data_IF_852170144321
#
_entry.id   IF_852170144321
#
_cell.length_a   1.000
_cell.length_b   1.000
_cell.length_c   1.000
_cell.angle_alpha   90.00
_cell.angle_beta   90.00
_cell.angle_gamma   90.00
#
_symmetry.space_group_name_H-M   'P 1'
#
loop_
_entity.id
_entity.type
_entity.pdbx_description
1 polymer ?
#
# COMPACT_ATOMS: atom_id res chain seq x y z
N UNK A 1 -1.37 -44.38 10.61
CA UNK A 1 -0.52 -44.25 9.64
C UNK A 1 -0.78 -43.32 8.41
N UNK A 2 -0.45 -42.21 8.72
CA UNK A 2 -0.69 -41.14 7.69
C UNK A 2 0.44 -40.63 7.02
N UNK A 3 1.06 -40.85 6.34
CA UNK A 3 2.51 -40.64 6.04
C UNK A 3 2.64 -39.10 5.70
N UNK A 4 3.80 -38.55 6.35
CA UNK A 4 4.51 -37.37 6.12
C UNK A 4 5.12 -37.47 4.44
N UNK A 5 4.59 -36.23 3.73
CA UNK A 5 5.23 -35.93 2.29
C UNK A 5 5.95 -34.59 2.73
N UNK A 6 7.13 -34.79 3.55
CA UNK A 6 8.28 -33.79 3.26
C UNK A 6 8.89 -33.98 2.01
N UNK A 7 7.87 -32.93 1.15
CA UNK A 7 8.46 -32.76 0.06
C UNK A 7 10.22 -31.85 0.30
N UNK A 8 11.13 -32.27 -0.05
CA UNK A 8 12.70 -31.82 0.60
C UNK A 8 12.10 -30.21 -0.56
N UNK A 9 12.16 -29.44 -0.29
CA UNK A 9 12.39 -27.99 -1.07
C UNK A 9 13.57 -28.04 -1.38
N UNK A 10 13.90 -28.40 -3.02
CA UNK A 10 15.46 -27.88 -3.31
C UNK A 10 15.66 -26.14 -3.00
N UNK A 11 17.01 -26.22 -2.46
CA UNK A 11 17.43 -25.46 -2.07
C UNK A 11 19.07 -25.56 -2.88
N UNK A 12 19.56 -24.55 -3.98
CA UNK A 12 21.14 -24.31 -4.60
C UNK A 12 22.11 -24.11 -3.39
N UNK A 13 22.00 -23.78 -2.37
CA UNK A 13 23.21 -23.68 -1.30
C UNK A 13 23.23 -24.49 -0.86
N UNK A 14 24.73 -24.42 -0.74
CA UNK A 14 25.32 -26.26 0.30
C UNK A 14 25.48 -26.23 1.94
N UNK A 15 24.94 -25.74 2.67
CA UNK A 15 24.85 -25.04 3.78
C UNK A 15 22.95 -25.71 4.34
N UNK A 16 22.97 -26.45 4.58
CA UNK A 16 21.91 -27.09 5.42
C UNK A 16 20.79 -25.79 6.25
N UNK A 17 19.59 -25.54 5.44
CA UNK A 17 18.94 -24.48 6.22
C UNK A 17 19.18 -23.55 6.15
N UNK A 18 20.16 -22.74 4.83
CA UNK A 18 20.00 -21.37 3.94
C UNK A 18 19.46 -20.77 3.12
N UNK A 19 18.68 -20.02 3.03
CA UNK A 19 18.29 -19.87 1.73
C UNK A 19 16.95 -20.52 1.50
N UNK A 20 16.03 -21.21 2.40
CA UNK A 20 14.73 -22.12 2.10
C UNK A 20 13.82 -20.94 2.23
N UNK A 21 14.05 -20.65 2.69
CA UNK A 21 13.11 -19.34 2.92
C UNK A 21 12.85 -18.15 1.51
N UNK A 22 11.54 -18.06 0.80
CA UNK A 22 11.48 -17.28 0.45
C UNK A 22 11.06 -15.61 0.72
N UNK A 23 12.08 -14.84 0.10
CA UNK A 23 11.60 -13.32 0.12
C UNK A 23 11.46 -12.28 -0.58
N UNK A 24 10.28 -11.89 -0.31
CA UNK A 24 9.74 -11.32 -1.50
C UNK A 24 9.52 -9.39 -1.25
N UNK A 25 10.21 -8.93 -1.79
CA UNK A 25 10.20 -7.11 -1.26
C UNK A 25 9.30 -7.16 -2.68
N UNK A 26 8.08 -6.40 -1.55
CA UNK A 26 6.69 -5.78 -2.52
C UNK A 26 7.17 -4.18 -2.11
N UNK A 27 6.39 -3.24 -3.12
CA UNK A 27 5.84 -1.90 -2.40
C UNK A 27 4.56 -2.24 -2.55
N UNK A 28 3.46 -2.66 -1.99
CA UNK A 28 1.78 -2.54 -1.80
C UNK A 28 1.37 -4.26 -1.28
N UNK A 29 0.59 -3.78 -0.32
CA UNK A 29 0.10 -4.81 0.38
C UNK A 29 -1.18 -5.45 0.19
N UNK A 30 -1.87 -5.11 -0.62
CA UNK A 30 -2.88 -5.74 -0.98
C UNK A 30 -3.22 -7.25 -2.01
N UNK A 31 -3.23 -8.60 -0.98
CA UNK A 31 -4.02 -9.41 -1.28
C UNK A 31 -3.49 -10.98 -1.91
N UNK A 32 -1.83 -11.14 -1.17
CA UNK A 32 -1.36 -12.17 -1.26
C UNK A 32 -1.82 -13.44 -0.44
N UNK A 33 -1.96 -12.68 0.58
CA UNK A 33 -2.29 -14.39 1.71
C UNK A 33 -3.66 -14.87 0.91
N UNK A 34 -4.50 -14.34 0.80
CA UNK A 34 -5.58 -15.46 0.51
C UNK A 34 -5.79 -16.32 -1.16
N UNK A 35 -4.87 -15.65 -1.99
CA UNK A 35 -4.08 -16.46 -2.82
C UNK A 35 -3.41 -17.86 -2.26
N UNK A 36 -2.46 -17.76 -1.11
CA UNK A 36 -1.78 -18.64 -0.91
C UNK A 36 -2.29 -19.80 0.29
N UNK A 37 -3.92 -19.13 1.24
CA UNK A 37 -4.53 -19.85 1.95
C UNK A 37 -3.79 -20.34 2.54
N UNK A 38 -3.01 -18.87 3.50
CA UNK A 38 -1.89 -19.15 4.91
C UNK A 38 -2.23 -18.21 5.68
N UNK A 39 -2.42 -18.22 7.38
CA UNK A 39 -2.75 -17.17 7.96
C UNK A 39 -1.26 -15.96 7.18
N UNK A 40 -1.65 -14.53 7.65
CA UNK A 40 -0.93 -13.50 7.65
C UNK A 40 -0.43 -12.70 8.94
N UNK A 41 0.76 -12.80 9.16
CA UNK A 41 0.95 -12.01 10.34
C UNK A 41 1.90 -10.29 9.94
N UNK A 42 1.20 -9.55 9.90
CA UNK A 42 1.47 -7.77 9.81
C UNK A 42 1.91 -7.38 10.63
N UNK A 43 3.44 -6.77 10.43
CA UNK A 43 3.94 -6.08 11.55
C UNK A 43 4.85 -5.14 10.70
N UNK A 44 4.29 -3.86 11.90
CA UNK A 44 5.24 -2.67 11.52
C UNK A 44 6.36 -2.36 12.49
N UNK A 45 6.97 -1.20 12.24
CA UNK A 45 8.32 -0.73 12.97
C UNK A 45 8.27 -0.96 14.60
N UNK A 46 6.81 -0.23 14.82
CA UNK A 46 5.80 0.19 16.08
C UNK A 46 5.94 -1.25 16.88
N UNK A 47 5.64 -2.39 16.05
CA UNK A 47 5.66 -3.79 16.89
C UNK A 47 6.75 -4.40 16.94
N UNK A 48 8.09 -4.14 16.07
CA UNK A 48 9.46 -4.76 16.30
C UNK A 48 9.88 -3.69 17.22
N UNK A 49 9.96 -2.56 17.10
CA UNK A 49 10.65 -1.04 17.81
C UNK A 49 11.62 -1.24 17.46
N UNK A 50 12.91 -0.19 18.45
CA UNK A 50 13.46 0.95 17.34
C UNK A 50 14.99 0.44 18.72
N UNK A 51 14.65 -0.40 19.63
CA UNK A 51 16.00 -0.47 20.65
C UNK A 51 16.64 -1.64 19.87
N UNK A 52 17.82 -1.71 19.90
CA UNK A 52 18.61 -3.16 19.57
C UNK A 52 18.33 -4.41 20.34
N UNK A 53 18.48 -4.56 21.66
CA UNK A 53 17.98 -5.56 22.71
C UNK A 53 17.28 -5.82 22.38
N UNK A 54 15.70 -4.88 22.43
CA UNK A 54 14.25 -5.43 22.28
C UNK A 54 13.83 -6.01 20.41
N UNK A 55 14.54 -5.05 19.84
CA UNK A 55 14.34 -5.51 18.16
C UNK A 55 14.88 -7.04 17.95
N UNK A 56 15.74 -8.03 18.22
CA UNK A 56 16.25 -8.98 18.34
C UNK A 56 15.41 -9.77 18.92
N UNK A 57 14.63 -9.72 20.35
CA UNK A 57 14.05 -10.65 20.66
C UNK A 57 12.55 -10.50 20.35
N UNK A 58 11.97 -9.51 19.35
CA UNK A 58 10.79 -9.13 18.81
C UNK A 58 10.72 -9.71 18.08
N UNK A 59 11.74 -9.56 16.76
CA UNK A 59 12.36 -10.44 15.51
C UNK A 59 12.39 -11.71 15.84
N UNK A 60 12.78 -11.96 16.67
CA UNK A 60 13.09 -13.68 17.17
C UNK A 60 11.32 -14.30 17.42
N UNK A 61 10.77 -14.22 18.11
CA UNK A 61 9.32 -14.01 18.62
C UNK A 61 8.37 -14.08 17.46
N UNK A 62 8.66 -13.21 16.23
CA UNK A 62 7.59 -12.55 15.42
C UNK A 62 8.17 -14.13 14.40
N UNK A 63 9.37 -14.30 14.01
CA UNK A 63 9.65 -15.48 13.02
C UNK A 63 9.51 -16.66 12.62
N UNK A 64 9.78 -16.81 14.64
CA UNK A 64 9.39 -18.31 15.22
C UNK A 64 7.80 -18.65 14.52
N UNK A 65 7.24 -17.95 15.07
CA UNK A 65 5.80 -17.72 15.08
C UNK A 65 5.10 -17.78 13.49
N UNK A 66 5.66 -17.60 12.55
CA UNK A 66 5.19 -17.03 11.27
C UNK A 66 5.61 -18.10 11.49
N UNK A 67 6.78 -18.88 11.17
CA UNK A 67 7.62 -20.16 10.68
C UNK A 67 6.49 -21.16 11.77
N UNK A 68 6.73 -21.38 12.70
CA UNK A 68 5.58 -22.38 13.45
C UNK A 68 4.07 -22.46 12.90
N UNK A 69 3.45 -21.76 12.06
CA UNK A 69 2.17 -21.32 11.90
C UNK A 69 1.84 -21.77 10.58
N UNK A 70 3.42 -21.54 9.86
CA UNK A 70 3.37 -22.03 8.07
C UNK A 70 2.72 -20.73 7.49
N UNK A 71 2.48 -19.16 8.56
CA UNK A 71 2.15 -18.15 8.07
C UNK A 71 3.36 -17.26 6.97
N UNK A 72 2.63 -16.27 6.47
CA UNK A 72 3.06 -15.03 5.75
C UNK A 72 3.15 -13.99 6.40
N UNK A 73 4.84 -13.87 6.57
CA UNK A 73 5.37 -12.91 7.36
C UNK A 73 4.78 -11.64 6.67
N UNK A 74 4.87 -10.55 6.81
CA UNK A 74 4.57 -8.98 6.04
C UNK A 74 5.25 -7.99 7.29
N UNK A 75 6.23 -7.36 6.79
CA UNK A 75 6.33 -6.20 7.34
C UNK A 75 6.51 -4.96 6.63
N UNK A 76 5.53 -4.47 6.88
CA UNK A 76 5.01 -3.28 6.58
C UNK A 76 6.07 -1.41 7.10
N UNK A 77 6.17 -0.78 5.82
CA UNK A 77 7.33 0.39 5.70
C UNK A 77 8.64 0.09 6.63
N UNK A 78 8.94 -1.41 5.97
CA UNK A 78 10.36 -1.58 6.67
C UNK A 78 11.85 -0.56 6.60
N UNK A 79 11.27 0.13 6.02
CA UNK A 79 12.78 1.20 5.79
C UNK A 79 13.87 1.33 6.66
N UNK A 80 13.31 1.37 7.65
CA UNK A 80 14.61 1.65 9.20
C UNK A 80 15.48 0.12 9.01
N UNK A 81 15.03 -1.09 8.69
CA UNK A 81 15.93 -1.86 8.73
C UNK A 81 16.41 -2.29 7.14
N UNK A 82 16.00 -1.49 6.68
CA UNK A 82 16.54 -1.63 4.94
C UNK A 82 17.72 -0.65 4.75
N UNK A 83 17.28 0.31 5.57
CA UNK A 83 18.47 1.44 5.18
C UNK A 83 20.25 1.27 5.01
N UNK A 84 20.42 1.52 3.79
CA UNK A 84 22.11 1.45 4.24
C UNK A 84 22.93 1.87 5.76
N UNK A 85 23.86 1.14 5.97
CA UNK A 85 24.20 1.22 7.49
C UNK A 85 24.97 2.65 7.08
N UNK A 86 25.51 3.33 8.19
CA UNK A 86 26.21 4.52 8.32
C UNK A 86 27.21 4.74 9.04
N UNK A 87 28.59 5.07 9.01
CA UNK A 87 29.50 4.60 9.69
C UNK A 87 29.34 5.47 11.02
N UNK A 88 28.75 6.65 11.28
CA UNK A 88 28.32 6.68 12.68
C UNK A 88 26.98 6.74 13.42
N UNK A 89 26.65 5.59 12.55
CA UNK A 89 25.42 5.44 13.88
C UNK A 89 25.12 3.97 13.94
N UNK A 90 25.94 3.52 15.04
CA UNK A 90 26.30 2.10 15.46
C UNK A 90 24.85 1.57 16.23
N UNK A 91 23.88 2.62 16.53
CA UNK A 91 22.42 1.48 17.02
C UNK A 91 21.15 1.36 15.76
N UNK A 92 21.26 2.16 14.84
CA UNK A 92 20.63 1.51 13.22
C UNK A 92 21.30 0.37 12.85
N UNK A 93 22.63 0.50 12.39
CA UNK A 93 23.40 -0.84 12.42
C UNK A 93 23.29 -2.13 13.06
N UNK A 94 23.06 -1.88 14.26
CA UNK A 94 22.50 -3.14 15.09
C UNK A 94 21.36 -3.85 14.77
N UNK A 95 20.03 -2.65 14.25
CA UNK A 95 18.99 -2.69 14.19
C UNK A 95 18.89 -3.84 12.45
N UNK A 96 19.45 -2.97 11.60
CA UNK A 96 20.10 -3.31 10.36
C UNK A 96 20.51 -4.96 10.19
N UNK A 97 21.98 -5.22 11.12
CA UNK A 97 22.46 -6.53 11.25
C UNK A 97 21.74 -7.74 11.68
N UNK A 98 20.66 -7.17 12.57
CA UNK A 98 19.96 -7.78 13.65
C UNK A 98 18.60 -8.28 12.64
N UNK A 99 18.44 -7.65 11.88
CA UNK A 99 17.20 -7.98 10.88
C UNK A 99 17.79 -8.77 9.86
N UNK A 100 18.72 -8.43 9.12
CA UNK A 100 19.72 -9.21 8.34
C UNK A 100 20.05 -10.72 8.53
N UNK A 101 20.50 -10.58 9.76
CA UNK A 101 20.82 -11.91 10.48
C UNK A 101 19.35 -13.14 10.52
N UNK A 102 17.95 -12.03 10.93
CA UNK A 102 17.35 -13.88 11.19
C UNK A 102 16.29 -13.43 9.95
N UNK A 103 16.35 -12.73 8.79
CA UNK A 103 16.17 -13.61 7.27
C UNK A 103 16.89 -13.79 6.97
N UNK A 104 18.28 -14.18 7.07
CA UNK A 104 19.06 -15.24 6.54
C UNK A 104 18.55 -16.67 6.59
N UNK A 105 18.23 -17.07 7.90
CA UNK A 105 17.22 -18.24 8.59
C UNK A 105 16.29 -18.01 8.37
N UNK A 106 15.24 -17.76 7.76
CA UNK A 106 14.03 -17.62 8.01
C UNK A 106 13.40 -18.67 7.20
N UNK A 107 12.67 -19.41 7.42
CA UNK A 107 12.13 -20.99 6.82
C UNK A 107 10.63 -20.70 6.72
N UNK A 108 10.09 -19.44 6.14
CA UNK A 108 8.87 -19.47 5.64
C UNK A 108 8.86 -18.00 4.30
N UNK A 109 7.47 -17.78 4.38
CA UNK A 109 7.13 -16.39 3.64
C UNK A 109 6.92 -15.04 4.04
N UNK A 110 8.41 -14.41 3.46
CA UNK A 110 8.38 -12.92 4.44
C UNK A 110 8.00 -11.90 3.19
N UNK A 111 7.47 -10.95 3.29
CA UNK A 111 7.11 -9.66 2.39
C UNK A 111 7.45 -8.28 3.41
N UNK A 112 8.13 -8.04 2.42
CA UNK A 112 8.20 -6.55 2.78
C UNK A 112 7.81 -5.41 2.21
N UNK A 113 7.48 -4.55 2.60
CA UNK A 113 7.23 -3.11 1.72
C UNK A 113 8.07 -1.51 1.96
N UNK A 114 8.96 -1.43 1.02
CA UNK A 114 9.81 0.04 1.55
C UNK A 114 9.20 1.19 0.14
N UNK A 115 9.38 2.14 0.94
CA UNK A 115 9.28 3.19 -0.22
C UNK A 115 10.99 4.14 -0.28
N UNK A 116 11.49 3.62 0.04
CA UNK A 116 13.14 4.02 -0.12
C UNK A 116 13.72 2.79 -0.44
N UNK A 117 13.82 2.70 -1.42
CA UNK A 117 14.32 1.54 -2.62
C UNK A 117 15.83 2.19 -2.76
N UNK A 118 15.57 3.20 -2.85
CA UNK A 118 17.40 3.61 -3.32
C UNK A 118 18.37 3.82 -2.15
N UNK A 119 18.04 3.90 -1.11
CA UNK A 119 18.47 3.71 0.27
C UNK A 119 18.68 2.33 0.56
N UNK A 120 18.04 1.21 0.34
CA UNK A 120 18.60 -0.43 0.60
C UNK A 120 20.23 -0.31 0.69
N UNK A 121 20.18 -1.39 1.66
CA UNK A 121 21.99 -2.18 1.90
C UNK A 121 21.54 -2.62 0.85
N UNK A 122 23.15 -2.93 0.13
CA UNK A 122 23.38 -4.23 -0.66
C UNK A 122 23.32 -5.39 -0.13
N UNK A 123 23.75 -5.28 1.48
CA UNK A 123 23.75 -7.02 1.92
C UNK A 123 22.19 -7.37 1.88
N UNK A 124 21.21 -6.52 1.83
CA UNK A 124 20.03 -6.71 1.71
C UNK A 124 19.36 -7.40 0.15
N UNK A 125 19.78 -6.77 -0.85
CA UNK A 125 19.57 -6.75 -2.21
C UNK A 125 19.63 -8.00 -2.44
N UNK A 126 21.46 -8.73 -2.05
CA UNK A 126 21.32 -10.05 -2.20
C UNK A 126 21.01 -10.72 -1.42
N UNK A 127 20.04 -10.89 -0.87
CA UNK A 127 19.35 -11.51 0.08
C UNK A 127 17.54 -11.81 -0.44
N UNK A 128 17.32 -11.05 -1.07
CA UNK A 128 15.63 -10.59 -1.88
C UNK A 128 15.49 -11.57 -2.74
N UNK A 129 14.63 -12.42 -2.97
CA UNK A 129 14.31 -13.86 -4.15
C UNK A 129 13.63 -12.88 -5.41
N UNK A 130 12.80 -12.01 -4.90
CA UNK A 130 12.21 -10.95 -5.82
C UNK A 130 12.04 -9.68 -5.18
N UNK A 131 12.60 -8.44 -6.13
CA UNK A 131 11.80 -7.00 -5.78
C UNK A 131 10.75 -6.53 -7.20
N UNK A 132 9.55 -6.33 -6.55
CA UNK A 132 8.42 -6.09 -7.44
C UNK A 132 8.62 -4.58 -7.58
N UNK A 133 8.70 -3.93 -8.22
CA UNK A 133 8.36 -2.63 -9.11
C UNK A 133 6.84 -2.18 -9.35
N UNK A 134 6.39 -1.20 -8.31
CA UNK A 134 4.56 -1.09 -8.82
C UNK A 134 4.82 0.50 -9.93
N UNK A 135 4.40 0.77 -10.72
CA UNK A 135 4.67 1.95 -11.73
C UNK A 135 3.39 2.77 -10.98
N UNK A 136 3.21 4.35 -11.54
CA UNK A 136 2.60 4.78 -11.77
C UNK A 136 0.87 4.50 -12.14
N UNK A 137 0.13 4.09 -11.90
CA UNK A 137 -1.45 3.71 -12.35
C UNK A 137 -1.42 4.32 -13.48
N UNK A 138 -1.46 3.71 -14.85
CA UNK A 138 -2.01 3.82 -15.94
C UNK A 138 -3.31 4.59 -15.53
N UNK A 139 -4.19 5.63 -16.80
CA UNK A 139 -5.40 5.82 -17.02
C UNK A 139 -6.28 5.00 -16.64
N UNK A 140 -6.60 3.81 -17.21
CA UNK A 140 -6.95 2.74 -17.64
C UNK A 140 -6.94 1.68 -16.38
N UNK A 141 -5.89 2.22 -15.59
CA UNK A 141 -5.78 1.22 -14.37
C UNK A 141 -6.54 1.99 -12.86
N UNK A 142 -6.34 3.47 -12.95
CA UNK A 142 -7.16 4.21 -12.66
C UNK A 142 -8.42 3.88 -12.73
N UNK A 143 -8.97 4.23 -13.90
CA UNK A 143 -10.58 3.83 -14.18
C UNK A 143 -10.82 2.20 -13.37
N UNK A 144 -10.07 1.27 -13.43
CA UNK A 144 -10.40 0.24 -12.74
C UNK A 144 -10.88 0.39 -11.30
N UNK A 145 -9.87 1.00 -10.86
CA UNK A 145 -9.74 1.32 -9.20
C UNK A 145 -11.40 2.17 -8.86
N UNK A 146 -11.49 2.92 -9.31
CA UNK A 146 -12.83 4.11 -9.41
C UNK A 146 -14.17 3.20 -9.68
N UNK A 147 -14.05 2.19 -10.83
CA UNK A 147 -14.91 1.11 -10.82
C UNK A 147 -15.55 0.15 -9.73
N UNK A 148 -14.02 -0.59 -8.95
CA UNK A 148 -14.11 -1.21 -8.13
C UNK A 148 -14.62 -0.59 -6.78
N UNK A 149 -14.16 0.97 -6.64
CA UNK A 149 -14.39 1.40 -5.50
C UNK A 149 -16.08 1.96 -5.63
N UNK A 150 -16.90 2.01 -6.82
CA UNK A 150 -18.27 2.45 -7.11
C UNK A 150 -19.06 0.89 -6.94
N UNK A 151 -18.36 -0.23 -7.43
CA UNK A 151 -19.11 -2.37 -7.59
C UNK A 151 -19.19 -2.21 -6.04
N UNK A 152 -18.56 -1.80 -4.79
CA UNK A 152 -17.84 -2.25 -3.40
C UNK A 152 -19.17 -1.06 -2.98
N UNK A 153 -18.93 0.15 -3.25
CA UNK A 153 -20.23 1.27 -2.72
C UNK A 153 -21.39 0.69 -2.97
N UNK A 154 -21.55 0.63 -4.11
CA UNK A 154 -23.50 -0.18 -4.87
C UNK A 154 -23.89 -1.19 -3.63
N UNK A 155 -23.02 -2.36 -3.35
CA UNK A 155 -23.03 -3.56 -2.81
C UNK A 155 -23.26 -3.13 -1.02
N UNK A 156 -22.51 -2.21 -0.75
CA UNK A 156 -22.15 -2.28 0.63
C UNK A 156 -23.19 -0.96 1.50
N UNK A 157 -24.01 -0.10 0.71
CA UNK A 157 -24.78 1.03 1.21
C UNK A 157 -26.11 1.39 0.09
N UNK A 158 -26.35 -0.10 -0.56
CA UNK A 158 -27.33 -0.18 -1.42
C UNK A 158 -28.58 0.85 -0.57
N UNK A 159 -28.99 2.16 -1.39
CA UNK A 159 -30.49 2.18 -1.44
C UNK A 159 -29.93 3.86 -0.02
N UNK A 160 -28.89 3.90 0.05
CA UNK A 160 -28.25 5.15 1.00
C UNK A 160 -27.53 5.96 0.01
N UNK A 161 -26.60 5.85 -0.30
CA UNK A 161 -26.00 6.00 -1.02
C UNK A 161 -25.53 6.00 -2.54
N UNK A 162 -25.74 7.20 -3.50
CA UNK A 162 -26.08 6.70 -4.74
C UNK A 162 -25.10 7.82 -5.47
N UNK A 163 -23.68 7.21 -6.47
CA UNK A 163 -23.06 8.45 -7.32
C UNK A 163 -23.86 8.42 -8.99
N UNK A 164 -24.36 10.03 -8.70
CA UNK A 164 -25.16 9.93 -10.20
C UNK A 164 -24.81 9.45 -11.20
N UNK A 165 -25.07 9.34 -12.37
CA UNK A 165 -24.55 8.67 -13.90
C UNK A 165 -23.32 9.53 -13.97
N UNK A 166 -24.10 11.05 -14.14
CA UNK A 166 -22.82 11.78 -14.71
C UNK A 166 -21.54 12.13 -13.53
N UNK A 167 -21.81 11.86 -12.52
CA UNK A 167 -20.70 11.66 -11.42
C UNK A 167 -19.54 10.62 -12.24
N UNK A 168 -20.24 9.54 -12.11
CA UNK A 168 -19.50 8.36 -12.88
C UNK A 168 -18.79 8.38 -14.30
N UNK A 169 -19.58 9.80 -15.20
CA UNK A 169 -18.93 9.52 -16.22
C UNK A 169 -17.69 10.53 -16.29
N UNK A 170 -18.14 11.75 -15.21
CA UNK A 170 -16.77 12.43 -14.98
C UNK A 170 -15.51 11.79 -14.65
N UNK A 171 -16.27 11.05 -13.62
CA UNK A 171 -14.86 10.68 -12.67
C UNK A 171 -14.23 9.14 -14.13
N UNK A 172 -14.66 8.55 -14.14
CA UNK A 172 -14.15 7.55 -15.37
C UNK A 172 -13.66 8.41 -16.92
N UNK A 173 -14.10 9.25 -17.11
CA UNK A 173 -14.48 9.73 -18.59
C UNK A 173 -13.79 10.99 -18.70
N UNK A 174 -13.79 12.24 -17.88
CA UNK A 174 -13.20 13.15 -17.83
C UNK A 174 -11.73 13.66 -17.96
N UNK A 175 -11.71 14.47 -19.18
CA UNK A 175 -10.44 14.37 -19.65
C UNK A 175 -9.44 15.58 -18.81
N UNK A 176 -10.63 15.99 -17.96
CA UNK A 176 -9.25 16.78 -16.28
C UNK A 176 -8.71 15.70 -15.33
N UNK A 177 -9.88 14.67 -15.35
CA UNK A 177 -9.68 13.75 -14.07
C UNK A 177 -8.44 12.63 -14.71
N UNK A 178 -8.76 12.74 -16.00
CA UNK A 178 -7.12 11.90 -16.61
C UNK A 178 -6.01 11.92 -16.55
N UNK A 179 -6.09 13.09 -16.68
CA UNK A 179 -4.91 13.86 -16.60
C UNK A 179 -4.10 13.83 -15.09
N UNK A 180 -4.82 13.63 -14.30
CA UNK A 180 -4.91 14.26 -12.91
C UNK A 180 -3.84 12.64 -12.49
N UNK A 181 -2.72 12.59 -11.85
CA UNK A 181 -1.94 11.36 -11.20
C UNK A 181 -2.23 10.60 -10.13
N UNK A 182 -3.33 10.24 -9.99
CA UNK A 182 -3.99 10.28 -8.33
C UNK A 182 -3.19 8.54 -8.29
N UNK A 183 -2.80 8.11 -7.02
CA UNK A 183 -2.62 6.79 -6.57
C UNK A 183 -3.74 6.08 -6.05
N UNK A 184 -3.98 5.06 -5.67
CA UNK A 184 -4.90 4.49 -4.94
C UNK A 184 -5.61 4.65 -3.62
N UNK A 185 -4.48 5.48 -2.95
CA UNK A 185 -4.98 5.96 -1.77
C UNK A 185 -5.98 7.38 -1.94
N UNK A 186 -5.26 8.17 -2.83
CA UNK A 186 -5.82 9.49 -3.31
C UNK A 186 -7.38 8.92 -3.92
N UNK A 187 -7.28 8.03 -4.79
CA UNK A 187 -8.30 7.91 -5.45
C UNK A 187 -9.60 7.39 -4.34
N UNK A 188 -9.06 6.63 -3.36
CA UNK A 188 -10.12 6.08 -2.24
C UNK A 188 -11.00 7.30 -1.39
N UNK A 189 -9.58 8.18 -0.92
CA UNK A 189 -9.59 9.58 0.45
C UNK A 189 -10.56 10.51 -0.83
N UNK A 190 -10.82 10.16 -2.47
CA UNK A 190 -11.47 11.56 -3.05
C UNK A 190 -12.49 10.99 -3.00
N UNK A 191 -12.90 9.85 -3.34
CA UNK A 191 -14.27 9.32 -2.94
C UNK A 191 -14.68 9.63 -1.72
N UNK A 192 -13.90 9.28 -0.42
CA UNK A 192 -14.80 9.52 0.79
C UNK A 192 -15.17 10.78 1.20
N UNK A 193 -14.51 11.49 0.52
CA UNK A 193 -14.27 13.08 0.60
C UNK A 193 -15.99 13.46 -0.51
N UNK A 194 -15.60 12.93 -1.17
CA UNK A 194 -16.79 13.41 -2.30
C UNK A 194 -18.09 13.05 -1.82
N UNK A 195 -18.15 11.43 -0.89
CA UNK A 195 -19.24 11.34 -0.01
C UNK A 195 -20.24 12.14 0.89
N UNK A 196 -18.84 12.36 1.80
CA UNK A 196 -18.94 13.28 3.11
C UNK A 196 -19.34 14.46 2.44
N UNK A 197 -18.87 15.33 1.35
CA UNK A 197 -19.43 16.47 1.05
C UNK A 197 -21.06 16.26 0.81
N UNK A 198 -21.65 15.31 0.23
CA UNK A 198 -22.90 14.91 -0.35
C UNK A 198 -23.44 14.66 0.59
N UNK A 199 -23.38 13.84 1.82
CA UNK A 199 -23.61 13.60 2.93
C UNK A 199 -24.27 15.10 3.69
N UNK A 200 -23.52 15.69 4.10
CA UNK A 200 -23.22 17.45 4.58
C UNK A 200 -24.77 17.83 3.83
N UNK A 201 -24.02 18.28 2.76
CA UNK A 201 -24.88 19.18 2.19
C UNK A 201 -26.52 18.07 1.98
N UNK A 202 -27.05 16.92 2.21
CA UNK A 202 -28.03 16.76 2.98
C UNK A 202 -28.74 16.62 3.69
N UNK A 203 -27.87 16.97 4.68
CA UNK A 203 -28.18 17.11 6.25
C UNK A 203 -28.53 18.70 6.21
N UNK A 204 -27.83 19.88 5.69
CA UNK A 204 -28.26 21.19 5.48
C UNK A 204 -29.42 21.38 4.71
N UNK A 205 -29.74 20.60 3.79
CA UNK A 205 -30.79 20.57 2.86
C UNK A 205 -32.04 20.25 3.97
N UNK A 206 -31.91 19.23 4.61
CA UNK A 206 -33.14 18.86 5.45
C UNK A 206 -33.41 19.85 6.31
N UNK A 207 -32.28 20.23 6.53
CA UNK A 207 -32.41 21.15 8.01
C UNK A 207 -32.88 22.76 7.53
N UNK A 208 -32.67 22.78 6.48
CA UNK A 208 -33.33 24.07 5.60
C UNK A 208 -34.69 23.84 5.57
N UNK A 209 -35.41 23.05 5.48
CA UNK A 209 -36.42 22.61 4.97
C UNK A 209 -37.93 22.25 6.35
N UNK A 210 -37.62 22.61 7.10
CA UNK A 210 -38.87 22.56 8.28
C UNK A 210 -38.66 23.12 9.64
N UNK A 211 -39.52 23.58 10.13
CA UNK A 211 -39.77 23.74 11.62
C UNK A 211 -40.93 22.38 11.83
N UNK A 212 -40.90 21.75 12.83
CA UNK A 212 -42.10 21.17 13.77
C UNK A 212 -42.38 20.02 12.92
N UNK A 213 -42.02 19.00 12.80
CA UNK A 213 -42.58 17.75 12.96
C UNK A 213 -41.83 16.32 13.12
N UNK A 214 -41.61 15.66 14.40
CA UNK A 214 -41.51 14.27 14.59
C UNK A 214 -42.29 13.54 13.68
N UNK A 215 -40.68 13.01 12.97
CA UNK A 215 -41.33 11.86 11.63
C UNK A 215 -39.71 11.19 11.50
N UNK A 216 -39.81 9.91 11.66
CA UNK A 216 -38.38 9.34 11.33
C UNK A 216 -37.95 10.02 10.29
N UNK A 217 -36.57 9.57 10.63
CA UNK A 217 -35.35 9.58 9.92
C UNK A 217 -35.07 8.65 8.76
N UNK A 218 -35.88 8.60 7.87
CA UNK A 218 -36.07 7.40 6.58
C UNK A 218 -35.24 7.83 5.92
N UNK A 219 -34.35 7.07 5.57
CA UNK A 219 -32.92 6.53 4.76
C UNK A 219 -32.93 7.91 3.63
N UNK A 220 -32.62 9.10 3.75
CA UNK A 220 -32.36 10.40 2.88
C UNK A 220 -31.41 9.76 2.02
N UNK A 221 -31.75 9.60 0.47
CA UNK A 221 -30.80 8.61 -0.27
C UNK A 221 -29.98 9.93 -0.71
N UNK A 222 -28.24 10.04 -0.48
CA UNK A 222 -27.77 10.61 -0.67
C UNK A 222 -26.90 10.78 -2.26
N UNK A 223 -27.42 11.39 -2.86
CA UNK A 223 -26.88 11.86 -4.35
C UNK A 223 -25.37 12.55 -4.25
N UNK A 224 -24.31 11.83 -5.13
CA UNK A 224 -23.33 11.93 -4.88
C UNK A 224 -22.99 12.53 -6.37
N UNK A 225 -22.83 14.02 -6.47
CA UNK A 225 -23.11 14.50 -7.71
C UNK A 225 -21.68 14.77 -8.16
N UNK A 226 -21.53 15.60 -9.86
CA UNK A 226 -20.28 15.66 -10.27
C UNK A 226 -19.90 16.92 -9.47
N UNK A 227 -20.47 17.90 -8.91
CA UNK A 227 -19.61 18.79 -8.27
C UNK A 227 -18.55 18.46 -7.22
N UNK A 228 -19.55 17.33 -6.20
CA UNK A 228 -18.98 17.34 -5.16
C UNK A 228 -17.60 16.34 -5.78
N UNK A 229 -17.08 15.65 -6.53
CA UNK A 229 -15.92 15.43 -7.17
C UNK A 229 -15.16 16.74 -7.83
N UNK A 230 -15.73 17.34 -8.38
CA UNK A 230 -15.22 18.33 -9.31
C UNK A 230 -14.27 19.21 -7.98
N UNK A 231 -15.29 19.70 -6.45
CA UNK A 231 -14.43 20.32 -5.82
C UNK A 231 -13.30 19.64 -5.19
N UNK A 232 -13.46 18.32 -4.57
CA UNK A 232 -12.77 17.70 -4.28
C UNK A 232 -11.41 16.99 -5.02
N UNK A 233 -11.40 17.20 -6.43
CA UNK A 233 -10.06 17.30 -7.43
C UNK A 233 -9.59 18.46 -7.61
N UNK A 234 -10.16 19.40 -7.27
CA UNK A 234 -9.39 20.96 -7.22
C UNK A 234 -9.35 21.13 -6.23
N UNK A 235 -9.37 20.82 -4.98
CA UNK A 235 -8.88 20.74 -3.53
C UNK A 235 -7.77 20.52 -4.16
N UNK A 236 -7.26 18.76 -3.88
CA UNK A 236 -5.97 18.11 -3.83
C UNK A 236 -5.41 18.64 -5.46
N UNK A 237 -5.81 19.10 -6.23
CA UNK A 237 -4.55 19.55 -7.55
C UNK A 237 -4.09 20.93 -6.67
N UNK A 238 -5.09 22.10 -6.12
CA UNK A 238 -4.43 23.07 -5.52
C UNK A 238 -3.36 22.87 -4.06
N UNK A 239 -3.86 22.06 -3.46
CA UNK A 239 -2.32 21.58 -2.50
C UNK A 239 -1.42 20.62 -2.89
N UNK A 240 -1.23 20.11 -3.96
CA UNK A 240 -0.81 19.73 -4.59
C UNK A 240 0.44 20.71 -5.25
N UNK A 241 0.21 21.89 -6.16
CA UNK A 241 0.60 22.86 -6.31
C UNK A 241 0.87 23.62 -5.26
N UNK A 242 0.40 23.87 -4.09
CA UNK A 242 0.59 24.83 -2.84
C UNK A 242 2.35 24.07 -2.57
N UNK A 243 1.94 22.41 -2.05
CA UNK A 243 3.27 22.06 -1.62
C UNK A 243 4.76 21.95 -2.28
N UNK A 244 3.98 21.59 -3.53
CA UNK A 244 5.22 21.49 -4.52
C UNK A 244 5.70 23.28 -4.81
N UNK A 245 4.89 24.26 -4.74
CA UNK A 245 5.58 25.29 -4.77
C UNK A 245 6.10 25.98 -3.18
N UNK A 246 6.16 25.47 -2.06
CA UNK A 246 6.82 25.58 -1.13
C UNK A 246 8.30 25.25 -1.42
N UNK A 247 8.13 23.93 -1.90
CA UNK A 247 9.29 22.98 -2.20
C UNK A 247 10.31 23.73 -3.55
N UNK A 248 9.89 24.48 -4.43
CA UNK A 248 9.98 24.49 -5.77
C UNK A 248 10.19 23.02 -6.86
N UNK A 249 9.61 21.71 -6.17
CA UNK A 249 10.10 20.45 -6.02
C UNK A 249 9.00 19.88 -6.24
N UNK A 250 8.23 18.91 -7.14
CA UNK A 250 7.14 18.39 -7.14
C UNK A 250 7.82 16.91 -6.05
N UNK A 251 6.92 16.31 -5.62
CA UNK A 251 7.52 14.62 -4.55
C UNK A 251 8.31 13.97 -5.65
N UNK A 252 8.27 13.42 -6.43
CA UNK A 252 9.19 12.79 -7.67
C UNK A 252 10.34 13.10 -7.57
N UNK A 253 10.80 14.42 -7.98
CA UNK A 253 11.76 15.25 -7.74
C UNK A 253 12.38 15.22 -6.46
N UNK A 254 11.79 15.71 -5.48
CA UNK A 254 11.89 15.27 -4.27
C UNK A 254 12.93 13.87 -3.58
N UNK A 255 12.05 12.81 -4.57
CA UNK A 255 12.54 11.67 -4.14
C UNK A 255 13.40 11.18 -4.88
N UNK A 256 13.85 11.53 -5.87
CA UNK A 256 15.17 11.15 -6.48
C UNK A 256 16.12 11.91 -6.42
N UNK A 257 15.92 13.53 -5.59
CA UNK A 257 16.94 14.50 -4.97
C UNK A 257 17.71 13.45 -3.66
N UNK A 258 16.84 13.40 -3.30
CA UNK A 258 16.74 12.22 -1.57
C UNK A 258 17.53 11.07 -2.05
N UNK A 259 17.72 10.09 -3.53
CA UNK A 259 17.88 8.73 -3.06
C UNK A 259 17.01 7.87 -3.03
N UNK A 260 15.36 8.50 -2.23
CA UNK A 260 14.81 7.24 -2.16
C UNK A 260 14.38 6.31 -2.75
N UNK A 261 13.96 7.32 -4.13
CA UNK A 261 13.36 6.40 -4.88
C UNK A 261 13.44 7.02 -6.71
N UNK A 262 13.80 6.29 -8.02
CA UNK A 262 13.53 7.18 -9.08
C UNK A 262 12.47 6.88 -9.96
N UNK A 263 11.14 7.69 -9.82
CA UNK A 263 9.99 7.07 -10.54
C UNK A 263 10.16 7.95 -12.30
N UNK A 264 11.21 8.41 -12.67
CA UNK A 264 11.11 8.91 -14.11
C UNK A 264 11.98 7.30 -14.38
N UNK A 265 12.94 6.45 -13.71
CA UNK A 265 12.92 5.34 -14.48
C UNK A 265 12.36 4.79 -15.13
N UNK A 266 12.20 4.14 -16.27
CA UNK A 266 11.20 3.21 -17.00
C UNK A 266 11.78 2.12 -16.71
N UNK A 267 11.23 1.46 -15.86
CA UNK A 267 11.55 -0.03 -15.36
C UNK A 267 11.42 -0.31 -17.22
N UNK A 268 12.64 -1.17 -17.72
CA UNK A 268 12.08 -1.70 -18.66
C UNK A 268 11.44 -2.91 -18.82
N UNK A 269 10.21 -2.59 -19.80
CA UNK A 269 9.21 -3.58 -19.79
C UNK A 269 9.95 -5.10 -20.80
N UNK A 270 10.18 -5.92 -19.59
CA UNK A 270 10.29 -7.21 -19.62
C UNK A 270 9.34 -7.56 -20.74
N UNK A 271 9.26 -7.50 -21.92
CA UNK A 271 8.50 -7.86 -23.94
C UNK A 271 8.63 -9.53 -23.50
N UNK A 272 7.08 -9.42 -22.80
CA UNK A 272 6.50 -11.01 -22.75
C UNK A 272 5.74 -11.24 -23.78
N UNK A 273 6.56 -10.59 -25.49
CA UNK A 273 6.00 -11.59 -26.43
C UNK A 273 6.59 -13.08 -26.42
N UNK A 274 5.32 -13.76 -26.05
CA UNK A 274 5.72 -15.07 -25.96
C UNK A 274 5.24 -15.59 -27.13
N UNK A 275 5.47 -16.45 -28.67
CA UNK A 275 4.76 -16.84 -29.82
C UNK A 275 4.02 -17.81 -28.80
#
# INVERSE_FOLDING_TARGET
>A
MQQDQNSDSWGADFIEGKGAGQIILLHGPEGISEWLRRPLISLTVADIGTTETRVEQELTKWFDLAEAWNAVLLVDEADIFLEQRKNRDLSRNGLVSAFLRRMEYFRGLLFLTTNRVGQIDDAFVSRVHMAIGYERLSPGFRRNIWEGFFRKLERERAGRILVGPSAKKFVLHGGEVQKIELNGREIRNALQTAISLAEFESIEAAGASGQNGTTSASSQLVIVEEDHFRRVLKMSEKFHDYVTGIRKEDEIQRAKVRGDRDDYAKVGAADGQSK
#
